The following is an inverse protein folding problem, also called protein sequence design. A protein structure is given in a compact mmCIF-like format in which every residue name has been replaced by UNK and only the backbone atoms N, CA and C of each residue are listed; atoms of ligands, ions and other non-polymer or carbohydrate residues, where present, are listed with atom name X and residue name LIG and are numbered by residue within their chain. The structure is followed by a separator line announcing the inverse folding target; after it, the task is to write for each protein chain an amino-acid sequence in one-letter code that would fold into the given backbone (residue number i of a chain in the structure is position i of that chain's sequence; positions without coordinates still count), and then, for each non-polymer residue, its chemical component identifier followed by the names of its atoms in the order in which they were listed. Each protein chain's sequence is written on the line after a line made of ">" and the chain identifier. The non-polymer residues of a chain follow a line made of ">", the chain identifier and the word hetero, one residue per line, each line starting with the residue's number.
data_IF_403580843836
#
_entry.id   IF_403580843836
#
_cell.length_a   1.000
_cell.length_b   1.000
_cell.length_c   1.000
_cell.angle_alpha   90.00
_cell.angle_beta   90.00
_cell.angle_gamma   90.00
#
_symmetry.space_group_name_H-M   'P 1'
#
loop_
_entity.id
_entity.type
_entity.pdbx_description
1 polymer ?
#
# COMPACT_ATOMS: atom_id res chain seq x y z
N UNK A 1 -9.31 4.52 13.57
CA UNK A 1 -10.05 4.01 14.45
C UNK A 1 -10.79 5.19 15.99
N UNK A 2 -11.98 5.97 15.52
CA UNK A 2 -11.91 6.96 16.08
C UNK A 2 -12.95 7.05 17.77
N UNK A 3 -12.07 6.02 18.46
CA UNK A 3 -12.44 5.84 19.74
C UNK A 3 -13.73 5.19 19.99
N UNK A 4 -14.46 5.15 19.28
CA UNK A 4 -16.12 5.12 19.13
C UNK A 4 -16.52 3.60 20.23
N UNK A 5 -15.39 2.43 19.81
CA UNK A 5 -15.83 1.14 20.90
C UNK A 5 -15.22 0.95 21.37
N UNK A 6 -15.06 0.26 22.74
CA UNK A 6 -13.98 -0.30 23.50
C UNK A 6 -13.00 -1.23 22.71
N UNK A 7 -11.84 -1.26 23.00
CA UNK A 7 -10.89 -2.33 22.41
C UNK A 7 -10.13 -3.23 23.39
N UNK A 8 -10.03 -4.52 23.36
CA UNK A 8 -9.38 -5.36 24.62
C UNK A 8 -8.40 -6.06 23.77
N UNK A 9 -7.12 -5.92 23.76
CA UNK A 9 -5.84 -7.35 22.99
C UNK A 9 -5.69 -8.16 23.88
N UNK A 10 -5.80 -9.25 23.84
CA UNK A 10 -5.05 -10.43 24.79
C UNK A 10 -3.98 -11.23 23.89
N UNK A 11 -3.08 -11.46 24.38
CA UNK A 11 -2.22 -12.56 23.98
C UNK A 11 -2.32 -13.58 25.08
N UNK A 12 -1.95 -14.64 24.81
CA UNK A 12 -2.41 -16.03 25.59
C UNK A 12 -0.89 -16.64 26.05
N UNK A 13 -0.32 -17.24 26.60
CA UNK A 13 1.01 -17.44 26.93
C UNK A 13 1.38 -18.49 25.79
N UNK A 14 0.47 -19.22 25.22
CA UNK A 14 0.97 -20.38 24.29
C UNK A 14 0.83 -19.56 22.61
N UNK A 15 1.10 -18.10 22.81
CA UNK A 15 1.09 -17.02 21.47
C UNK A 15 -0.07 -16.40 20.97
N UNK A 16 -0.89 -17.35 21.06
CA UNK A 16 -2.40 -17.05 20.42
C UNK A 16 -2.79 -15.79 20.61
N UNK A 17 -3.38 -14.73 19.60
CA UNK A 17 -3.20 -13.49 19.88
C UNK A 17 -5.16 -13.16 19.44
N UNK A 18 -5.67 -12.42 20.39
CA UNK A 18 -7.19 -12.20 20.19
C UNK A 18 -7.66 -11.00 20.66
N UNK A 19 -7.99 -9.75 19.37
CA UNK A 19 -8.74 -8.76 19.63
C UNK A 19 -10.14 -8.58 19.53
N UNK A 20 -10.38 -8.14 20.61
CA UNK A 20 -12.27 -7.93 20.57
C UNK A 20 -12.61 -6.15 21.04
N UNK A 21 -13.77 -5.88 19.91
CA UNK A 21 -13.81 -4.88 19.97
C UNK A 21 -15.30 -5.04 20.65
N UNK A 22 -15.58 -4.20 21.43
CA UNK A 22 -16.94 -3.84 22.28
C UNK A 22 -17.80 -3.19 21.77
N UNK A 23 -18.86 -3.26 21.75
CA UNK A 23 -20.10 -2.39 20.97
C UNK A 23 -21.00 -2.06 22.05
N UNK A 24 -21.74 -1.23 22.34
CA UNK A 24 -22.57 -0.30 23.02
C UNK A 24 -23.70 -1.15 22.32
N UNK A 25 -24.50 -1.49 23.23
CA UNK A 25 -25.92 -2.68 22.29
C UNK A 25 -26.93 -1.70 21.33
N UNK A 26 -26.74 -0.68 21.87
CA UNK A 26 -27.93 0.58 21.30
C UNK A 26 -27.22 1.38 19.86
N UNK A 27 -25.65 1.46 20.17
CA UNK A 27 -24.91 1.70 19.07
C UNK A 27 -24.74 0.89 17.81
N UNK A 28 -25.11 -0.31 18.11
CA UNK A 28 -24.63 -1.91 17.69
C UNK A 28 -25.96 -2.06 17.05
N UNK A 29 -27.06 -2.10 17.38
CA UNK A 29 -28.61 -2.03 17.10
C UNK A 29 -28.12 -1.09 15.63
N UNK A 30 -28.15 0.28 16.20
CA UNK A 30 -28.39 1.47 15.00
C UNK A 30 -27.42 1.09 13.94
N UNK A 31 -26.11 0.39 13.79
CA UNK A 31 -25.28 0.39 12.75
C UNK A 31 -25.28 -0.88 11.87
N UNK A 32 -26.07 -2.18 12.75
CA UNK A 32 -26.80 -3.29 11.97
C UNK A 32 -27.65 -2.94 11.00
N UNK A 33 -28.75 -1.77 11.16
CA UNK A 33 -29.84 -1.04 10.21
C UNK A 33 -28.97 -0.13 9.26
N UNK A 34 -27.44 0.35 9.22
CA UNK A 34 -27.45 1.13 8.09
C UNK A 34 -27.80 0.43 6.91
N UNK A 35 -27.40 1.07 5.78
CA UNK A 35 -27.57 0.74 4.76
C UNK A 35 -26.12 0.32 3.82
N UNK A 36 -25.32 1.04 4.30
CA UNK A 36 -24.16 0.29 4.12
C UNK A 36 -23.12 -0.62 5.49
N UNK A 37 -22.34 -1.51 5.11
CA UNK A 37 -21.25 -2.18 5.84
C UNK A 37 -20.41 -1.26 6.67
N UNK A 38 -19.91 -0.64 7.62
CA UNK A 38 -18.73 -0.60 8.39
C UNK A 38 -17.79 -0.97 7.05
N UNK A 39 -16.31 -0.42 6.77
CA UNK A 39 -15.13 -1.41 6.14
C UNK A 39 -14.41 -2.32 7.12
N UNK A 40 -14.61 -2.41 8.38
CA UNK A 40 -13.57 -3.35 8.92
C UNK A 40 -15.03 -4.58 9.32
N UNK A 41 -16.62 -4.83 8.57
CA UNK A 41 -17.76 -5.22 8.60
C UNK A 41 -17.63 -6.02 7.34
N UNK A 42 -17.11 -5.11 6.16
CA UNK A 42 -17.57 -5.70 4.25
C UNK A 42 -16.15 -6.29 4.34
N UNK A 43 -14.75 -6.26 4.95
CA UNK A 43 -14.13 -7.44 4.51
C UNK A 43 -13.94 -8.84 5.22
N UNK A 44 -15.33 -8.87 6.00
CA UNK A 44 -15.62 -10.31 6.20
C UNK A 44 -15.91 -10.44 7.75
N UNK A 45 -17.31 -10.75 7.96
CA UNK A 45 -17.54 -11.32 9.65
C UNK A 45 -18.49 -12.58 9.47
N UNK A 46 -18.34 -13.26 10.64
CA UNK A 46 -19.10 -14.79 10.73
C UNK A 46 -20.23 -14.29 12.13
N UNK A 47 -21.39 -14.49 12.31
CA UNK A 47 -22.23 -14.32 13.19
C UNK A 47 -22.28 -15.90 13.72
N UNK A 48 -21.72 -16.06 15.13
CA UNK A 48 -20.91 -16.79 16.01
C UNK A 48 -22.79 -17.26 17.01
N UNK A 49 -23.14 -16.30 17.61
CA UNK A 49 -24.16 -16.12 18.18
C UNK A 49 -24.95 -14.69 18.48
N UNK A 50 -26.49 -15.12 18.04
CA UNK A 50 -27.37 -14.43 18.04
C UNK A 50 -28.39 -14.68 19.34
N UNK A 51 -28.40 -14.58 20.21
CA UNK A 51 -29.58 -14.41 21.40
C UNK A 51 -30.46 -13.40 21.51
N UNK A 52 -30.70 -12.43 21.07
CA UNK A 52 -31.61 -11.29 20.60
C UNK A 52 -32.59 -11.30 19.75
N UNK A 53 -31.67 -12.23 18.35
CA UNK A 53 -31.86 -11.23 16.99
C UNK A 53 -31.76 -10.38 16.64
N UNK A 54 -30.51 -9.29 17.41
CA UNK A 54 -30.23 -8.17 16.82
C UNK A 54 -29.52 -8.18 15.57
N UNK A 55 -28.98 -9.05 15.14
CA UNK A 55 -27.85 -9.41 13.56
C UNK A 55 -29.15 -9.69 12.42
N UNK A 56 -30.54 -9.70 12.78
CA UNK A 56 -31.38 -10.25 11.31
C UNK A 56 -30.96 -9.21 10.34
N UNK A 57 -30.80 -7.63 10.59
CA UNK A 57 -31.04 -6.88 9.52
C UNK A 57 -29.47 -6.69 8.94
N UNK A 58 -28.36 -7.23 9.74
CA UNK A 58 -27.19 -6.92 9.34
C UNK A 58 -27.49 -7.77 7.69
N UNK A 59 -26.46 -6.72 6.81
CA UNK A 59 -26.08 -6.92 5.17
C UNK A 59 -24.64 -8.11 5.24
N UNK A 60 -24.55 -8.88 4.36
CA UNK A 60 -23.94 -9.66 3.85
C UNK A 60 -22.56 -8.52 3.83
N UNK A 61 -21.11 -9.35 4.28
CA UNK A 61 -19.78 -9.09 3.71
C UNK A 61 -19.74 -9.34 2.06
N UNK A 62 -19.40 -7.95 1.61
CA UNK A 62 -19.30 -7.69 -0.05
C UNK A 62 -17.86 -8.22 -0.65
N UNK A 63 -17.13 -8.12 0.22
CA UNK A 63 -15.73 -7.96 0.72
C UNK A 63 -15.05 -7.07 -0.17
N UNK A 64 -15.82 -6.23 -1.21
CA UNK A 64 -15.30 -5.40 -2.05
C UNK A 64 -14.54 -4.10 -1.70
N UNK A 65 -14.63 -4.00 -0.37
CA UNK A 65 -13.80 -3.06 -0.19
C UNK A 65 -12.33 -2.89 0.14
N UNK A 66 -11.79 -4.19 -0.12
CA UNK A 66 -10.81 -4.84 -0.11
C UNK A 66 -10.09 -4.99 -0.94
N UNK A 67 -10.58 -5.26 -2.39
CA UNK A 67 -10.76 -5.52 -3.56
C UNK A 67 -9.95 -4.05 -4.52
N UNK A 68 -8.67 -4.42 -4.70
CA UNK A 68 -7.70 -3.50 -6.05
C UNK A 68 -8.52 -2.71 -7.02
N UNK A 69 -9.15 -1.62 -7.06
CA UNK A 69 -10.02 -0.84 -8.07
C UNK A 69 -8.73 -0.34 -9.14
N UNK A 70 -8.81 -0.95 -10.39
CA UNK A 70 -8.73 -0.27 -11.59
C UNK A 70 -8.48 1.08 -11.49
N UNK A 71 -7.08 1.96 -12.00
CA UNK A 71 -7.04 2.96 -11.57
C UNK A 71 -7.24 3.85 -12.37
N UNK A 72 -7.92 5.17 -12.75
CA UNK A 72 -8.02 6.00 -13.56
C UNK A 72 -6.79 6.60 -14.23
N UNK A 73 -6.82 7.21 -15.48
CA UNK A 73 -5.57 7.59 -16.26
C UNK A 73 -5.28 9.15 -15.26
N UNK A 74 -5.80 9.61 -14.90
CA UNK A 74 -5.56 10.60 -13.70
C UNK A 74 -4.84 10.19 -12.45
N UNK A 75 -5.14 9.06 -11.98
CA UNK A 75 -4.51 8.66 -10.61
C UNK A 75 -3.51 8.13 -10.76
N UNK A 76 -3.12 7.31 -12.23
CA UNK A 76 -2.06 6.82 -12.76
C UNK A 76 -0.59 7.73 -13.24
N UNK A 77 -1.22 9.09 -13.74
CA UNK A 77 -0.35 9.79 -13.68
C UNK A 77 -0.20 10.74 -12.74
N UNK A 78 -1.11 11.03 -11.58
CA UNK A 78 -0.81 11.72 -10.47
C UNK A 78 0.37 10.98 -9.71
N UNK A 79 0.34 9.86 -9.45
CA UNK A 79 0.90 8.45 -8.46
C UNK A 79 2.38 8.48 -9.50
N UNK A 80 2.25 8.62 -10.37
CA UNK A 80 3.77 8.53 -11.04
C UNK A 80 4.69 9.91 -10.89
N UNK A 81 4.18 10.83 -11.03
CA UNK A 81 4.76 12.08 -11.33
C UNK A 81 5.14 12.79 -9.96
N UNK A 82 4.26 12.36 -8.57
CA UNK A 82 4.18 12.17 -7.38
C UNK A 82 5.76 11.60 -6.96
N UNK A 83 5.76 10.26 -7.15
CA UNK A 83 6.91 9.29 -7.16
C UNK A 83 8.24 9.85 -7.44
N UNK A 84 8.06 10.26 -8.80
CA UNK A 84 9.21 10.74 -9.09
C UNK A 84 9.80 12.26 -8.46
N UNK A 85 9.03 13.34 -8.64
CA UNK A 85 9.01 14.20 -7.90
C UNK A 85 9.90 14.09 -6.36
N UNK A 86 8.94 13.42 -5.59
CA UNK A 86 9.59 12.98 -4.17
C UNK A 86 10.84 11.95 -4.06
N UNK A 87 11.14 11.57 -5.19
CA UNK A 87 12.60 10.59 -5.38
C UNK A 87 14.18 11.77 -4.64
N UNK A 88 13.23 13.24 -5.09
CA UNK A 88 13.99 14.18 -5.23
C UNK A 88 14.98 15.00 -4.03
N UNK A 89 13.75 14.69 -2.75
CA UNK A 89 13.74 14.56 -1.68
C UNK A 89 14.70 13.55 -0.91
N UNK A 90 14.68 12.84 -1.29
CA UNK A 90 15.08 11.38 -0.70
C UNK A 90 16.77 11.80 -1.03
N UNK A 91 16.89 12.02 -2.32
CA UNK A 91 18.28 12.40 -2.82
C UNK A 91 18.85 13.48 -2.22
N UNK A 92 18.39 14.46 -2.16
CA UNK A 92 18.66 15.62 -1.29
C UNK A 92 19.44 15.39 0.02
N UNK A 93 18.44 15.15 1.00
CA UNK A 93 18.84 14.25 2.16
C UNK A 93 20.32 13.15 2.18
N UNK A 94 20.24 12.55 1.67
CA UNK A 94 21.35 11.69 1.34
C UNK A 94 22.19 12.27 0.98
N UNK A 95 23.14 13.60 0.12
CA UNK A 95 23.63 14.25 0.13
C UNK A 95 23.82 14.50 1.76
N UNK A 96 23.20 15.32 2.18
CA UNK A 96 23.17 16.06 3.41
C UNK A 96 23.89 15.09 4.84
N UNK A 97 23.35 13.96 4.48
CA UNK A 97 23.76 12.77 5.63
C UNK A 97 22.36 13.12 6.50
N UNK A 98 21.03 13.15 5.60
CA UNK A 98 19.94 13.36 7.10
C UNK A 98 18.81 12.34 6.68
N UNK A 99 19.55 11.25 7.08
CA UNK A 99 19.45 9.84 7.16
C UNK A 99 18.00 9.25 7.82
N UNK A 100 17.79 10.12 8.49
CA UNK A 100 16.41 10.16 9.69
C UNK A 100 15.26 10.62 8.51
N UNK A 101 15.02 11.41 8.04
CA UNK A 101 14.08 12.07 7.27
C UNK A 101 14.43 11.66 5.80
N UNK A 102 15.39 10.49 5.12
CA UNK A 102 15.55 10.05 4.02
C UNK A 102 14.83 8.88 4.15
N UNK A 103 14.46 8.34 5.72
CA UNK A 103 14.07 7.19 5.65
C UNK A 103 12.44 7.78 6.11
N UNK A 104 11.82 8.74 6.48
CA UNK A 104 10.54 8.95 6.06
C UNK A 104 10.07 9.04 5.17
N UNK A 105 10.90 9.74 3.99
CA UNK A 105 10.56 10.32 2.71
C UNK A 105 10.29 8.63 1.91
N UNK A 106 11.60 7.92 2.06
CA UNK A 106 11.70 6.38 1.06
C UNK A 106 10.48 5.68 1.88
N UNK A 107 10.66 5.22 2.71
CA UNK A 107 9.69 4.86 3.79
C UNK A 107 8.35 4.78 3.74
N UNK A 108 8.13 5.92 4.27
CA UNK A 108 6.59 6.73 5.16
C UNK A 108 5.81 6.61 3.50
N UNK A 109 6.69 7.87 2.62
CA UNK A 109 6.03 8.45 2.08
C UNK A 109 6.11 7.71 0.23
N UNK A 110 7.07 7.34 -0.07
CA UNK A 110 7.55 7.01 -1.51
C UNK A 110 6.80 5.24 -1.48
N UNK A 111 7.17 4.85 -0.39
CA UNK A 111 6.61 3.17 0.00
C UNK A 111 5.23 2.92 -0.44
N UNK A 112 5.05 3.73 0.92
CA UNK A 112 3.10 3.58 0.95
C UNK A 112 2.34 3.84 0.35
N UNK A 113 3.10 5.42 -0.52
CA UNK A 113 1.68 6.35 -0.87
C UNK A 113 1.90 5.85 -2.74
N UNK A 114 3.11 5.31 -3.07
CA UNK A 114 3.45 5.31 -4.15
C UNK A 114 4.05 3.91 -4.50
N UNK A 115 4.69 2.61 -4.20
CA UNK A 115 5.11 1.62 -4.74
C UNK A 115 3.96 0.82 -4.35
N UNK A 116 3.60 0.43 -2.88
CA UNK A 116 2.21 -0.25 -2.81
C UNK A 116 1.28 0.18 -3.89
N UNK A 117 0.46 1.09 -3.76
CA UNK A 117 -0.46 1.01 -4.84
C UNK A 117 0.05 0.56 -6.66
N UNK A 118 1.00 1.10 -6.92
CA UNK A 118 1.63 0.96 -8.31
C UNK A 118 1.73 -1.08 -8.35
N UNK A 119 2.66 -1.59 -7.39
CA UNK A 119 2.38 -3.21 -7.11
C UNK A 119 1.27 -3.05 -7.18
N UNK A 120 -0.11 -2.56 -6.19
CA UNK A 120 -1.44 -3.56 -6.24
C UNK A 120 -1.63 -3.44 -7.43
N UNK A 121 -1.81 -2.24 -8.58
CA UNK A 121 -2.04 -2.19 -10.12
C UNK A 121 -1.52 -3.32 -10.66
N UNK A 122 -0.51 -3.66 -10.58
CA UNK A 122 0.52 -4.38 -11.36
C UNK A 122 -0.60 -5.97 -11.07
N UNK A 123 -0.12 -6.46 -9.91
CA UNK A 123 -0.87 -7.66 -9.31
C UNK A 123 -2.42 -7.84 -9.71
N UNK A 124 -2.82 -6.80 -9.47
CA UNK A 124 -4.58 -6.28 -10.46
C UNK A 124 -4.59 -7.07 -11.41
N UNK A 125 -4.20 -5.93 -12.18
CA UNK A 125 -3.98 -6.37 -13.80
C UNK A 125 -3.65 -7.61 -14.60
N UNK A 126 -3.35 -8.20 -13.45
CA UNK A 126 -2.91 -9.89 -13.84
C UNK A 126 -4.19 -10.82 -13.22
N UNK A 127 -4.97 -10.19 -12.43
CA UNK A 127 -5.97 -10.96 -11.77
C UNK A 127 -7.33 -10.27 -12.12
N UNK A 128 -7.67 -9.58 -13.56
CA UNK A 128 -8.89 -8.91 -13.80
C UNK A 128 -9.33 -8.58 -12.63
N UNK A 129 -8.41 -7.37 -12.31
CA UNK A 129 -9.16 -6.54 -10.61
C UNK A 129 -9.93 -7.06 -10.11
N UNK A 130 -9.98 -8.42 -9.86
CA UNK A 130 -10.69 -9.01 -8.80
C UNK A 130 -9.56 -9.67 -8.21
N UNK A 131 -8.51 -8.84 -6.84
CA UNK A 131 -7.92 -9.32 -6.52
C UNK A 131 -7.39 -8.58 -5.06
N UNK A 132 -7.20 -8.82 -3.92
CA UNK A 132 -6.77 -8.44 -2.79
C UNK A 132 -4.99 -8.52 -2.71
N UNK A 133 -4.93 -7.17 -1.96
CA UNK A 133 -3.02 -8.09 -1.42
C UNK A 133 -3.06 -8.21 -0.08
N UNK A 134 -4.01 -7.94 0.37
CA UNK A 134 -4.32 -7.26 2.18
C UNK A 134 -3.60 -5.95 1.91
N UNK A 135 -3.36 -5.70 3.29
CA UNK A 135 -3.23 -4.29 3.91
C UNK A 135 -1.52 -3.93 3.83
N UNK A 136 -1.35 -2.98 3.02
CA UNK A 136 0.12 -2.23 2.93
C UNK A 136 1.09 -3.57 1.96
N UNK A 137 0.47 -4.25 1.28
CA UNK A 137 1.21 -5.21 0.37
C UNK A 137 1.43 -6.56 1.19
N UNK A 138 0.98 -6.98 2.16
CA UNK A 138 1.51 -8.45 3.26
C UNK A 138 1.28 -9.36 2.33
N UNK A 139 0.63 -9.71 0.95
CA UNK A 139 0.84 -10.45 0.01
C UNK A 139 1.43 -10.75 -0.96
N UNK A 140 2.46 -9.85 -1.32
CA UNK A 140 2.58 -9.18 -2.60
C UNK A 140 4.14 -10.28 -2.83
N UNK A 141 4.71 -10.66 -2.18
CA UNK A 141 5.52 -12.09 -2.01
C UNK A 141 4.68 -13.18 -2.74
N UNK A 142 3.75 -13.21 -2.20
CA UNK A 142 2.88 -14.56 -2.76
C UNK A 142 2.32 -14.63 -4.40
N UNK A 143 1.99 -13.21 -4.60
CA UNK A 143 1.76 -12.66 -5.89
C UNK A 143 2.68 -12.58 -7.58
N UNK A 144 3.68 -11.71 -6.83
CA UNK A 144 4.59 -11.65 -7.98
C UNK A 144 5.71 -12.68 -7.94
N UNK A 145 5.98 -12.66 -9.45
CA UNK A 145 6.63 -13.89 -9.63
C UNK A 145 8.25 -13.42 -9.15
N UNK A 146 9.20 -14.29 -9.50
CA UNK A 146 10.36 -14.39 -8.76
C UNK A 146 11.75 -13.05 -8.65
N UNK A 147 11.75 -12.75 -9.86
CA UNK A 147 12.23 -11.88 -10.17
C UNK A 147 11.22 -10.55 -9.74
N UNK A 148 10.50 -10.55 -10.31
CA UNK A 148 9.56 -9.21 -9.50
C UNK A 148 9.77 -8.78 -7.96
N UNK A 149 9.73 -10.07 -7.68
CA UNK A 149 9.94 -10.28 -5.96
C UNK A 149 11.50 -9.35 -5.31
N UNK A 150 12.13 -10.03 -6.53
CA UNK A 150 13.52 -9.96 -5.89
C UNK A 150 14.17 -8.64 -6.36
N UNK A 151 13.25 -7.80 -6.94
CA UNK A 151 13.60 -6.42 -7.47
C UNK A 151 12.94 -5.15 -6.33
N UNK A 152 11.21 -6.07 -6.06
CA UNK A 152 11.10 -5.53 -5.34
C UNK A 152 11.69 -5.03 -3.40
N UNK A 153 12.32 -6.50 -3.10
CA UNK A 153 13.66 -6.75 -2.11
C UNK A 153 14.29 -5.74 -2.33
N UNK A 154 15.04 -5.46 -3.58
CA UNK A 154 15.90 -3.82 -3.70
C UNK A 154 16.22 -2.81 -3.17
N UNK A 155 14.08 -2.71 -3.30
CA UNK A 155 14.08 -0.92 -2.65
C UNK A 155 14.00 -1.38 -1.23
N UNK A 156 14.51 -1.98 -0.48
CA UNK A 156 14.94 -2.17 0.89
C UNK A 156 15.95 -1.58 1.48
N UNK A 157 16.18 -0.91 2.15
CA UNK A 157 17.58 -0.61 2.85
C UNK A 157 18.00 -0.28 4.28
N UNK A 158 19.08 -0.84 4.90
CA UNK A 158 19.19 -0.46 6.16
C UNK A 158 19.78 1.21 6.71
N UNK A 159 20.46 1.38 7.24
CA UNK A 159 20.94 2.75 7.58
C UNK A 159 21.91 3.46 7.43
N UNK A 160 22.79 2.60 6.24
CA UNK A 160 23.76 2.94 5.53
C UNK A 160 23.51 3.57 4.21
N UNK A 161 24.21 4.69 4.04
CA UNK A 161 23.92 5.76 2.99
C UNK A 161 24.10 5.24 1.52
N UNK A 162 25.33 4.57 1.26
CA UNK A 162 25.09 4.10 0.04
C UNK A 162 23.97 2.61 -0.08
N UNK A 163 23.93 2.00 0.82
CA UNK A 163 22.38 0.95 0.53
C UNK A 163 21.36 2.07 0.48
N UNK A 164 21.46 2.92 1.04
CA UNK A 164 19.97 3.65 0.38
C UNK A 164 20.19 4.41 -0.76
N UNK A 165 21.48 4.89 -0.99
CA UNK A 165 20.93 5.31 -2.48
C UNK A 165 20.93 4.27 -3.33
N UNK A 166 21.40 3.03 -3.64
CA UNK A 166 21.09 1.74 -4.48
C UNK A 166 19.96 1.32 -4.34
N UNK A 167 19.03 1.76 -3.02
CA UNK A 167 17.83 1.46 -2.76
C UNK A 167 16.41 2.48 -3.50
N UNK A 168 17.23 3.62 -3.43
CA UNK A 168 16.45 4.43 -4.55
C UNK A 168 16.62 4.33 -6.04
N UNK A 169 17.64 4.01 -6.14
CA UNK A 169 17.75 3.70 -8.05
C UNK A 169 17.27 2.27 -7.75
N UNK A 170 16.84 0.92 -7.53
CA UNK A 170 16.15 0.25 -7.39
C UNK A 170 15.14 0.41 -7.37
N UNK A 171 14.02 1.65 -6.57
CA UNK A 171 12.70 1.94 -6.58
C UNK A 171 12.31 2.98 -8.02
N UNK A 172 13.43 3.52 -8.38
CA UNK A 172 13.16 3.82 -10.10
C UNK A 172 12.94 3.20 -10.81
N UNK A 173 13.95 1.95 -11.01
CA UNK A 173 13.86 0.95 -11.71
C UNK A 173 12.19 -0.12 -11.98
N UNK A 174 12.50 -0.18 -10.23
CA UNK A 174 10.69 -0.92 -10.54
C UNK A 174 9.44 -0.05 -10.88
N UNK A 175 9.18 1.52 -10.70
CA UNK A 175 8.58 2.29 -10.97
C UNK A 175 8.62 2.53 -12.54
N UNK A 176 9.77 1.88 -13.08
CA UNK A 176 10.37 2.42 -14.73
C UNK A 176 8.70 1.27 -15.39
N UNK A 177 9.94 -0.03 -14.95
CA UNK A 177 9.34 -1.10 -15.11
C UNK A 177 7.87 -1.55 -14.97
N UNK A 178 7.16 -1.37 -14.27
CA UNK A 178 5.66 -1.76 -13.42
C UNK A 178 5.05 -0.37 -14.37
N UNK A 179 5.52 0.61 -14.53
CA UNK A 179 4.59 1.71 -14.81
C UNK A 179 4.33 1.88 -16.40
N UNK A 180 5.71 1.36 -16.71
CA UNK A 180 5.53 1.14 -18.04
C UNK A 180 4.86 0.05 -18.91
N UNK A 181 5.04 -0.88 -18.11
CA UNK A 181 4.05 -2.20 -18.71
C UNK A 181 1.97 -2.10 -18.32
N UNK A 182 2.13 -1.05 -17.07
CA UNK A 182 0.49 -0.73 -16.93
C UNK A 182 0.68 -0.16 -17.73
N UNK A 183 0.99 1.50 -18.07
CA UNK A 183 0.50 2.24 -18.93
C UNK A 183 0.06 1.85 -20.46
N UNK A 184 0.68 0.12 -20.68
CA UNK A 184 0.36 -0.16 -21.93
C UNK A 184 -0.91 -0.58 -21.92
N UNK A 185 -0.82 -1.85 -20.67
CA UNK A 185 -1.87 -2.37 -20.78
C UNK A 185 -3.09 -1.56 -20.48
N UNK A 186 -3.20 -0.38 -19.92
CA UNK A 186 -4.20 0.47 -19.78
C UNK A 186 -4.75 1.36 -20.65
N UNK A 187 -3.51 1.63 -21.89
CA UNK A 187 -3.61 3.04 -22.95
C UNK A 187 -3.64 3.87 -22.44
N UNK A 188 -2.79 4.18 -21.32
CA UNK A 188 -2.39 5.38 -20.39
C UNK A 188 -0.69 5.94 -20.85
N UNK A 189 -0.61 7.35 -20.95
CA UNK A 189 0.39 7.87 -21.19
C UNK A 189 1.37 7.70 -20.00
N UNK A 190 2.59 7.42 -20.34
CA UNK A 190 3.69 7.44 -19.30
C UNK A 190 4.51 8.97 -19.65
N UNK A 191 4.97 9.34 -18.62
CA UNK A 191 5.85 10.37 -18.64
C UNK A 191 7.39 10.38 -19.04
N UNK A 192 7.74 10.11 -19.42
CA UNK A 192 8.68 9.66 -20.36
C UNK A 192 9.96 10.31 -20.10
N UNK A 193 9.47 12.08 -20.01
CA UNK A 193 10.43 13.00 -20.24
C UNK A 193 10.92 13.30 -19.01
N UNK A 194 9.36 12.83 -17.71
CA UNK A 194 9.92 13.42 -16.50
C UNK A 194 11.13 12.75 -15.83
N UNK A 195 10.75 11.33 -15.98
CA UNK A 195 11.44 10.40 -15.74
C UNK A 195 13.00 10.66 -16.26
N UNK A 196 13.26 10.58 -17.25
CA UNK A 196 14.34 10.81 -17.65
C UNK A 196 15.30 12.24 -17.19
N UNK A 197 14.54 13.44 -17.17
CA UNK A 197 15.01 14.63 -16.28
C UNK A 197 15.21 14.40 -14.70
N UNK A 198 14.70 13.52 -14.25
CA UNK A 198 14.77 13.46 -12.50
C UNK A 198 15.90 12.00 -12.83
N UNK A 199 16.24 11.54 -13.25
CA UNK A 199 17.02 9.95 -13.07
C UNK A 199 18.43 10.81 -13.12
N UNK A 200 18.55 11.95 -14.82
CA UNK A 200 19.63 12.32 -14.49
C UNK A 200 20.19 13.64 -13.33
N UNK A 201 19.47 13.86 -12.82
CA UNK A 201 19.35 14.40 -11.54
C UNK A 201 19.95 13.87 -10.45
N UNK A 202 19.47 12.96 -10.09
CA UNK A 202 19.48 11.78 -9.34
C UNK A 202 21.02 11.13 -9.39
N UNK A 203 21.08 10.85 -10.48
CA UNK A 203 22.67 10.42 -10.80
C UNK A 203 23.61 11.69 -10.68
N UNK A 204 23.22 12.64 -10.84
CA UNK A 204 24.24 13.83 -10.82
C UNK A 204 24.54 14.53 -9.27
N UNK A 205 23.56 13.67 -8.23
CA UNK A 205 23.64 13.78 -6.73
C UNK A 205 24.55 13.00 -6.32
N UNK A 206 24.41 11.83 -6.69
CA UNK A 206 25.11 10.30 -6.18
C UNK A 206 26.30 10.37 -6.06
N UNK A 207 27.23 10.71 -5.13
CA UNK A 207 28.70 10.59 -4.84
C UNK A 207 29.07 9.83 -5.79
N UNK A 208 30.46 10.16 -6.31
CA UNK A 208 31.31 9.07 -7.33
C UNK A 208 31.86 8.51 -6.28
N UNK A 209 31.93 7.09 -6.21
CA UNK A 209 33.01 5.87 -5.47
C UNK A 209 34.61 6.32 -5.74
#
# INVERSE_FOLDING_TARGET
>A
FNHKHAMKMLLYEDGVKVDFKLYSKSKFIKETQEKELPEDWDIGYKILIDKDGITKQMLKPTYQISIIKKPSEKEFQNLINDFWWDTTYVAKCLVRDEIFYAKFMSETVIRTEYLIPLIEWHIASEHNWNITTNKYGRLFKKYLNQEMWAKTEQTFSGSDIKENWTALFSMTDLVSEIGTELSKKLEYKYPDKLENDIRKYLAGLKPKT
#
